data_IF_951085703015
#
_entry.id   IF_951085703015
#
_cell.length_a   1.000
_cell.length_b   1.000
_cell.length_c   1.000
_cell.angle_alpha   90.00
_cell.angle_beta   90.00
_cell.angle_gamma   90.00
#
_symmetry.space_group_name_H-M   'P 1'
#
loop_
_entity.id
_entity.type
_entity.pdbx_description
1 polymer ?
#
# COMPACT_ATOMS: atom_id res chain seq x y z
N UNK A 1 -6.98 -10.78 -0.85
CA UNK A 1 -6.83 -11.96 -2.10
C UNK A 1 -7.77 -12.89 -1.38
N UNK A 2 -8.21 -13.75 -2.25
CA UNK A 2 -9.39 -15.06 -1.70
C UNK A 2 -8.22 -16.38 -1.40
N UNK A 3 -9.10 -17.44 -0.85
CA UNK A 3 -8.08 -18.23 -0.52
C UNK A 3 -7.54 -19.20 -1.44
N UNK A 4 -8.15 -19.45 -2.58
CA UNK A 4 -7.98 -20.22 -3.67
C UNK A 4 -6.62 -19.44 -4.33
N UNK A 5 -6.51 -18.54 -4.62
CA UNK A 5 -5.74 -17.44 -4.95
C UNK A 5 -3.85 -17.17 -4.18
N UNK A 6 -4.56 -17.16 -2.58
CA UNK A 6 -3.32 -17.62 -1.58
C UNK A 6 -3.24 -19.36 -1.88
N UNK A 7 -4.12 -20.35 -1.73
CA UNK A 7 -2.78 -21.61 -1.82
C UNK A 7 -2.40 -21.20 -3.19
N UNK A 8 -2.91 -21.21 -4.09
CA UNK A 8 -1.80 -21.11 -5.35
C UNK A 8 -0.53 -20.96 -5.17
N UNK A 9 -0.69 -19.16 -4.93
CA UNK A 9 0.64 -18.66 -5.01
C UNK A 9 1.31 -19.10 -3.89
N UNK A 10 1.11 -19.70 -2.57
CA UNK A 10 2.11 -20.24 -1.64
C UNK A 10 2.40 -21.58 -2.34
N UNK A 11 1.87 -22.16 -3.04
CA UNK A 11 2.18 -23.45 -3.91
C UNK A 11 3.39 -22.60 -4.78
N UNK A 12 2.74 -21.73 -5.62
CA UNK A 12 4.08 -21.38 -6.65
C UNK A 12 5.31 -20.59 -6.51
N UNK A 13 5.33 -20.22 -4.60
CA UNK A 13 6.53 -19.30 -3.85
C UNK A 13 7.06 -20.68 -3.01
N UNK A 14 7.06 -21.99 -3.21
CA UNK A 14 7.42 -22.88 -2.34
C UNK A 14 9.11 -22.52 -2.13
N UNK A 15 9.88 -22.62 -1.06
CA UNK A 15 11.28 -22.53 -1.43
C UNK A 15 11.92 -20.88 -1.72
N UNK A 16 10.79 -20.09 -1.95
CA UNK A 16 11.52 -18.72 -2.00
C UNK A 16 11.03 -18.06 -0.94
N UNK A 17 12.02 -17.14 -0.42
CA UNK A 17 11.60 -16.19 1.22
C UNK A 17 9.92 -15.69 1.26
N UNK A 18 9.26 -15.41 0.05
CA UNK A 18 8.05 -14.86 0.37
C UNK A 18 6.53 -16.15 0.37
N UNK A 19 7.02 -17.06 0.57
CA UNK A 19 6.10 -18.16 0.65
C UNK A 19 5.11 -17.90 2.07
N UNK A 20 6.15 -17.08 3.43
CA UNK A 20 5.63 -16.74 4.32
C UNK A 20 4.34 -15.90 3.96
N UNK A 21 4.39 -14.73 3.10
CA UNK A 21 3.28 -14.09 2.77
C UNK A 21 1.92 -14.35 2.29
N UNK A 22 1.60 -15.62 1.83
CA UNK A 22 0.83 -16.52 1.71
C UNK A 22 0.17 -17.11 2.35
N UNK A 23 0.58 -17.14 3.82
CA UNK A 23 0.07 -17.78 5.20
C UNK A 23 -1.49 -17.28 5.71
N UNK A 24 -2.01 -17.42 6.53
CA UNK A 24 -3.33 -16.74 7.25
C UNK A 24 -2.51 -15.78 7.85
N UNK A 25 -2.37 -14.42 7.93
CA UNK A 25 -2.17 -13.24 8.98
C UNK A 25 -3.25 -13.31 10.61
N UNK A 26 -1.94 -12.85 11.19
CA UNK A 26 -2.64 -12.45 12.78
C UNK A 26 -3.74 -11.73 12.61
N UNK A 27 -4.80 -11.88 13.73
CA UNK A 27 -5.94 -11.01 13.15
C UNK A 27 -5.42 -9.53 14.19
N UNK A 28 -4.88 -9.81 14.78
CA UNK A 28 -4.68 -8.78 15.72
C UNK A 28 -3.64 -7.66 15.36
N UNK A 29 -2.61 -7.70 14.14
CA UNK A 29 -1.72 -6.95 13.59
C UNK A 29 -2.33 -6.34 12.40
N UNK A 30 -2.06 -5.40 12.23
CA UNK A 30 -2.80 -4.68 10.78
C UNK A 30 -1.14 -3.87 10.59
N UNK A 31 -1.12 -3.03 9.38
CA UNK A 31 -0.62 -1.94 8.97
C UNK A 31 -1.08 -0.86 8.34
N UNK A 32 -1.04 -0.21 8.92
CA UNK A 32 -1.42 1.54 8.23
C UNK A 32 -0.71 1.79 7.14
N UNK A 33 -1.18 2.19 5.96
CA UNK A 33 0.05 2.29 4.45
C UNK A 33 -0.78 3.31 3.68
N UNK A 34 0.20 4.25 3.20
CA UNK A 34 -0.28 5.09 2.42
C UNK A 34 1.10 5.42 1.13
N UNK A 35 0.62 5.83 -0.04
CA UNK A 35 1.56 5.90 -1.48
C UNK A 35 1.40 7.86 -1.94
N UNK A 36 2.31 8.07 -1.83
CA UNK A 36 2.42 9.19 -2.90
C UNK A 36 2.94 8.83 -4.22
N UNK A 37 1.94 9.34 -5.08
CA UNK A 37 2.04 8.96 -5.98
C UNK A 37 2.05 10.47 -7.64
N UNK A 38 2.34 9.74 -9.00
CA UNK A 38 2.70 10.97 -9.90
C UNK A 38 1.35 10.89 -10.61
N UNK A 39 0.20 10.00 -9.98
CA UNK A 39 -0.81 10.64 -11.19
C UNK A 39 -2.15 9.86 -10.24
N UNK A 40 -3.25 10.32 -10.89
CA UNK A 40 -4.66 9.99 -9.88
C UNK A 40 -4.96 8.48 -10.48
N UNK A 41 -4.22 8.21 -11.92
CA UNK A 41 -4.92 6.63 -13.09
C UNK A 41 -3.97 5.59 -12.22
N UNK A 42 -4.38 4.70 -11.72
CA UNK A 42 -3.12 3.76 -10.79
C UNK A 42 -2.54 2.84 -11.90
N UNK A 43 -3.05 3.25 -13.11
CA UNK A 43 -2.19 2.38 -14.41
C UNK A 43 -0.77 3.20 -14.63
N UNK A 44 -0.92 3.92 -14.54
CA UNK A 44 -0.16 4.78 -14.96
C UNK A 44 1.13 5.19 -13.94
N UNK A 45 0.16 5.86 -12.91
CA UNK A 45 0.84 6.69 -12.06
C UNK A 45 2.05 5.90 -11.15
N UNK A 46 3.42 6.36 -10.93
CA UNK A 46 4.19 5.56 -10.30
C UNK A 46 4.66 6.63 -9.19
N UNK A 47 4.75 4.94 -8.12
CA UNK A 47 5.40 5.66 -7.06
C UNK A 47 6.21 6.28 -6.33
N UNK A 48 6.00 7.15 -6.02
CA UNK A 48 7.26 8.47 -5.22
C UNK A 48 7.07 8.18 -3.67
N UNK A 49 6.41 8.19 -3.08
CA UNK A 49 7.16 7.82 -1.43
C UNK A 49 6.15 6.54 -0.93
N UNK A 50 6.61 5.82 -0.02
CA UNK A 50 5.84 5.06 0.75
C UNK A 50 5.60 4.53 2.33
N UNK A 51 4.68 5.22 2.99
CA UNK A 51 4.51 5.53 4.27
C UNK A 51 3.47 3.89 5.29
N UNK A 52 4.60 3.70 5.94
CA UNK A 52 3.84 2.47 6.86
C UNK A 52 3.72 2.66 8.32
N UNK A 53 2.92 2.12 9.02
CA UNK A 53 2.99 1.86 10.56
C UNK A 53 2.21 1.12 11.13
N UNK A 54 3.06 0.11 12.01
CA UNK A 54 1.56 -1.16 12.76
C UNK A 54 0.99 -0.46 13.05
N UNK A 55 -0.04 -1.49 13.45
CA UNK A 55 -1.01 -1.62 14.60
C UNK A 55 -0.88 -2.70 15.19
N UNK A 56 -1.30 -2.90 16.50
CA UNK A 56 -0.84 -3.86 17.26
C UNK A 56 -1.92 -3.82 18.38
N UNK A 57 -3.02 -4.67 18.71
CA UNK A 57 -3.19 -4.91 19.91
C UNK A 57 -4.46 -3.68 19.69
N UNK A 58 -4.95 -2.95 19.35
CA UNK A 58 -5.65 -2.04 18.83
C UNK A 58 -4.40 -0.35 19.18
N UNK A 59 -3.69 -0.15 18.90
CA UNK A 59 -2.48 0.77 19.21
C UNK A 59 -1.82 0.96 18.21
N UNK A 60 -1.61 1.93 17.58
CA UNK A 60 -0.58 2.44 16.55
C UNK A 60 0.99 2.45 17.03
N UNK A 61 1.59 1.94 16.45
CA UNK A 61 2.85 1.52 16.73
C UNK A 61 3.95 2.63 16.22
N UNK A 62 3.80 4.12 16.93
CA UNK A 62 5.16 5.35 16.10
C UNK A 62 6.50 5.28 16.00
N UNK A 63 6.79 4.15 17.08
CA UNK A 63 8.33 4.14 17.60
C UNK A 63 8.70 3.68 16.51
N UNK A 64 8.58 2.49 15.21
CA UNK A 64 9.06 2.15 14.36
C UNK A 64 8.16 2.50 13.07
N UNK A 65 7.72 3.31 12.33
CA UNK A 65 7.57 3.87 11.25
C UNK A 65 8.22 3.06 10.16
N UNK A 66 7.86 3.19 8.95
CA UNK A 66 8.51 2.81 7.73
C UNK A 66 8.30 3.86 6.45
N UNK A 67 9.10 4.82 6.48
CA UNK A 67 8.83 5.93 5.38
C UNK A 67 10.11 5.63 4.34
N UNK A 68 9.69 5.30 2.84
CA UNK A 68 11.06 5.06 1.83
C UNK A 68 10.46 6.19 0.63
N UNK A 69 11.31 6.65 -0.47
CA UNK A 69 11.39 7.33 -1.36
C UNK A 69 12.01 6.89 -2.28
N UNK A 70 11.56 6.76 -3.40
CA UNK A 70 11.85 5.94 -4.72
C UNK A 70 12.71 7.49 -5.50
N UNK A 71 13.67 6.93 -6.01
CA UNK A 71 14.16 7.63 -7.24
C UNK A 71 13.20 7.65 -8.29
N UNK A 72 13.31 9.30 -8.78
CA UNK A 72 12.42 9.85 -10.19
C UNK A 72 11.91 8.74 -11.18
N UNK A 73 11.47 8.10 -11.56
CA UNK A 73 11.09 7.56 -12.57
C UNK A 73 11.61 8.33 -14.00
N UNK A 74 11.60 7.88 -15.14
CA UNK A 74 11.92 8.80 -16.10
C UNK A 74 10.69 10.06 -16.91
N UNK A 75 9.89 9.39 -16.36
CA UNK A 75 8.37 9.78 -16.52
C UNK A 75 7.83 10.89 -15.75
N UNK A 76 8.42 11.24 -14.75
CA UNK A 76 7.73 12.38 -14.05
C UNK A 76 8.20 13.80 -15.13
N UNK A 77 6.93 13.82 -15.32
CA UNK A 77 6.18 15.23 -16.03
C UNK A 77 6.34 16.33 -14.97
N UNK A 78 6.92 17.52 -15.49
CA UNK A 78 6.35 18.77 -14.67
C UNK A 78 5.02 19.21 -13.96
N UNK A 79 4.29 18.84 -14.48
CA UNK A 79 2.40 18.77 -14.62
C UNK A 79 2.61 17.96 -13.56
N UNK A 80 3.05 17.02 -13.21
CA UNK A 80 3.19 16.03 -11.39
C UNK A 80 3.54 16.55 -10.61
N UNK A 81 4.57 17.83 -10.38
CA UNK A 81 5.14 18.06 -9.42
C UNK A 81 4.02 19.49 -8.86
N UNK A 82 3.29 19.84 -9.32
CA UNK A 82 2.70 21.19 -8.88
C UNK A 82 1.24 20.49 -8.34
N UNK A 83 1.20 19.17 -7.96
CA UNK A 83 -0.47 18.72 -7.22
C UNK A 83 0.41 17.90 -5.79
N UNK A 84 1.64 17.58 -5.78
CA UNK A 84 2.31 16.63 -4.58
C UNK A 84 3.09 17.90 -4.30
N UNK A 85 3.50 18.73 -4.53
CA UNK A 85 4.24 19.98 -3.66
C UNK A 85 6.03 18.95 -3.30
N UNK A 86 6.15 17.60 -4.24
CA UNK A 86 7.48 16.80 -4.24
C UNK A 86 8.56 18.11 -4.98
N UNK A 87 9.58 18.20 -4.12
CA UNK A 87 10.71 19.06 -4.45
C UNK A 87 11.99 18.33 -5.06
N UNK A 88 12.47 18.69 -6.97
CA UNK A 88 13.15 17.99 -7.19
C UNK A 88 14.85 17.58 -6.62
N UNK A 89 14.74 17.61 -5.11
CA UNK A 89 16.30 17.29 -4.43
C UNK A 89 15.82 16.43 -3.45
N UNK A 90 14.05 15.89 -3.49
CA UNK A 90 14.04 14.45 -3.09
C UNK A 90 14.01 13.44 -3.51
N UNK A 91 13.95 13.53 -4.31
CA UNK A 91 14.02 12.63 -5.40
C UNK A 91 15.81 11.81 -5.75
N UNK A 92 16.64 13.04 -5.88
CA UNK A 92 18.14 12.46 -6.32
C UNK A 92 19.07 11.10 -5.09
N UNK A 93 18.12 11.28 -3.98
CA UNK A 93 18.63 10.34 -3.11
C UNK A 93 17.54 8.96 -3.05
N UNK A 94 16.68 9.01 -3.52
CA UNK A 94 15.38 7.77 -3.52
C UNK A 94 16.33 6.59 -3.63
N UNK A 95 15.72 5.07 -3.24
CA UNK A 95 15.90 3.91 -4.02
C UNK A 95 15.27 3.12 -5.28
N UNK A 96 15.81 2.39 -5.37
CA UNK A 96 15.09 1.52 -7.04
C UNK A 96 13.57 1.20 -6.10
N UNK A 97 12.52 0.97 -7.51
CA UNK A 97 11.28 0.47 -6.67
C UNK A 97 11.16 -0.77 -6.60
N UNK A 98 12.34 -1.64 -7.12
CA UNK A 98 12.75 -2.95 -6.30
C UNK A 98 12.88 -3.03 -5.10
N UNK A 99 13.80 -1.98 -4.71
CA UNK A 99 14.15 -2.21 -3.37
C UNK A 99 13.20 -1.59 -2.10
N UNK A 100 12.14 -0.54 -2.42
CA UNK A 100 11.47 0.05 -2.34
C UNK A 100 10.05 -1.78 -1.97
N UNK A 101 10.04 -2.12 -2.64
CA UNK A 101 8.93 -3.35 -2.77
C UNK A 101 9.60 -4.11 -2.06
N UNK A 102 10.73 -4.84 -2.02
CA UNK A 102 11.29 -5.45 -1.10
C UNK A 102 11.33 -4.66 0.65
N UNK A 103 11.30 -4.07 1.02
CA UNK A 103 11.67 -3.33 1.90
C UNK A 103 10.86 -3.58 2.17
N UNK A 104 9.47 -2.61 2.07
CA UNK A 104 7.91 -2.78 2.38
C UNK A 104 7.51 -3.73 2.36
N UNK A 105 7.53 -5.29 1.40
CA UNK A 105 7.08 -6.20 1.90
C UNK A 105 7.40 -6.97 3.39
N UNK A 106 9.21 -6.79 3.54
CA UNK A 106 9.72 -6.90 4.79
C UNK A 106 9.30 -6.45 5.94
N UNK A 107 8.57 -5.20 5.68
CA UNK A 107 7.95 -4.45 6.92
C UNK A 107 6.70 -4.86 7.51
N UNK A 108 5.63 -5.14 5.93
CA UNK A 108 4.39 -5.17 6.21
C UNK A 108 4.37 -7.17 6.57
N UNK A 109 4.79 -7.84 5.89
CA UNK A 109 4.90 -9.06 5.79
C UNK A 109 3.30 -9.64 5.35
N UNK A 110 2.69 -10.59 5.89
CA UNK A 110 1.22 -10.62 5.23
C UNK A 110 0.00 -10.19 5.87
N UNK A 111 0.22 -8.88 6.90
CA UNK A 111 -0.32 -8.29 7.85
C UNK A 111 -1.62 -7.51 6.93
N UNK A 112 -3.15 -7.62 7.76
CA UNK A 112 -4.01 -6.68 6.70
C UNK A 112 -3.34 -5.08 6.82
N UNK A 113 -4.22 -4.68 5.34
CA UNK A 113 -3.69 -3.31 5.23
C UNK A 113 -4.60 -2.22 5.09
N UNK A 114 -3.96 -1.22 6.44
CA UNK A 114 -5.70 -0.29 6.28
C UNK A 114 -5.43 0.73 5.96
N UNK A 115 -6.34 2.03 5.46
CA UNK A 115 -6.09 3.11 4.57
C UNK A 115 -7.69 3.71 4.15
N UNK A 116 -7.01 5.02 3.65
CA UNK A 116 -8.12 5.92 2.70
C UNK A 116 -8.21 5.46 1.41
N UNK A 117 -9.12 5.01 1.04
CA UNK A 117 -9.04 4.48 -0.86
C UNK A 117 -7.91 3.81 -0.73
N UNK A 118 -7.54 3.09 0.10
CA UNK A 118 -6.56 2.02 -0.17
C UNK A 118 -6.42 1.08 -0.82
N UNK A 119 -7.61 0.62 -1.78
CA UNK A 119 -7.49 0.10 -3.05
C UNK A 119 -7.06 0.90 -4.22
N UNK A 120 -6.91 2.21 -4.31
CA UNK A 120 -5.75 3.45 -4.94
C UNK A 120 -4.55 2.62 -5.08
N UNK A 121 -3.94 2.93 -3.93
CA UNK A 121 -2.30 2.08 -3.40
C UNK A 121 -2.06 0.78 -4.16
N UNK A 122 -2.97 -0.10 -3.26
CA UNK A 122 -3.03 -1.54 -3.61
C UNK A 122 -2.75 -1.61 -5.26
N UNK A 123 -3.53 -1.34 -6.31
CA UNK A 123 -2.96 -1.37 -7.96
C UNK A 123 -1.81 -1.20 -8.56
N UNK A 124 -1.15 0.24 -7.72
CA UNK A 124 0.06 0.16 -7.71
C UNK A 124 0.68 -0.35 -7.46
N UNK A 125 0.74 -0.80 -6.03
CA UNK A 125 1.76 -1.77 -5.28
C UNK A 125 1.70 -3.02 -6.17
N UNK A 126 0.60 -3.34 -6.20
CA UNK A 126 0.24 -4.85 -7.40
C UNK A 126 1.15 -4.81 -8.48
N UNK A 127 0.88 -3.68 -9.28
CA UNK A 127 1.44 -3.86 -10.41
C UNK A 127 2.83 -3.70 -10.14
N UNK A 128 3.79 -3.08 -8.98
CA UNK A 128 5.27 -3.17 -8.82
C UNK A 128 5.52 -4.43 -8.21
N UNK A 129 4.75 -5.10 -7.23
CA UNK A 129 4.92 -6.50 -6.96
C UNK A 129 5.09 -7.18 -8.45
N UNK A 130 4.40 -7.41 -9.40
CA UNK A 130 4.43 -8.12 -10.12
C UNK A 130 5.64 -7.91 -11.42
N UNK A 131 5.62 -6.63 -11.16
CA UNK A 131 6.67 -6.22 -12.07
C UNK A 131 8.22 -6.85 -11.42
N UNK A 132 8.40 -7.23 -10.24
CA UNK A 132 9.58 -7.39 -9.46
C UNK A 132 9.85 -8.48 -9.06
N UNK A 133 8.89 -9.13 -8.72
CA UNK A 133 8.65 -10.54 -8.45
C UNK A 133 7.77 -11.59 -8.75
N UNK A 134 6.75 -11.09 -9.52
CA UNK A 134 6.15 -11.99 -10.17
C UNK A 134 4.77 -12.41 -9.99
N UNK A 135 4.01 -11.48 -8.69
CA UNK A 135 3.52 -11.89 -7.70
C UNK A 135 2.46 -10.66 -7.38
N UNK A 136 1.30 -10.62 -7.52
CA UNK A 136 0.74 -9.51 -7.00
C UNK A 136 0.71 -9.29 -5.00
N UNK A 137 0.65 -7.95 -4.74
CA UNK A 137 0.26 -7.73 -3.01
C UNK A 137 -0.63 -8.65 -2.71
N UNK A 138 -0.24 -9.87 -1.16
CA UNK A 138 -1.07 -10.18 -0.74
C UNK A 138 -1.91 -10.02 0.17
N UNK A 139 -1.51 -9.06 0.59
CA UNK A 139 -2.20 -8.53 2.30
C UNK A 139 -3.93 -8.47 1.63
N UNK A 140 -4.63 -8.41 2.60
CA UNK A 140 -6.28 -8.40 2.83
C UNK A 140 -6.46 -6.69 2.76
N UNK A 141 -7.21 -5.81 2.58
CA UNK A 141 -7.23 -4.70 2.49
C UNK A 141 -8.63 -4.33 3.53
N UNK A 142 -8.28 -3.23 4.68
CA UNK A 142 -9.12 -2.63 5.47
C UNK A 142 -9.38 -1.38 5.12
N UNK A 143 -10.86 -0.73 4.22
CA UNK A 143 -11.06 0.36 3.40
C UNK A 143 -11.65 1.62 4.47
N UNK A 144 -10.71 2.26 5.40
CA UNK A 144 -11.12 2.92 6.30
C UNK A 144 -12.22 4.22 5.76
N UNK A 145 -12.65 4.36 4.55
CA UNK A 145 -13.19 5.20 3.98
C UNK A 145 -14.94 4.71 3.97
N UNK A 146 -15.01 3.56 4.06
CA UNK A 146 -16.43 2.58 3.99
C UNK A 146 -16.94 2.51 5.34
N UNK A 147 -15.57 1.78 6.15
CA UNK A 147 -15.81 2.75 7.65
C UNK A 147 -16.32 3.55 8.30
N UNK A 148 -16.16 4.86 7.85
CA UNK A 148 -16.52 5.94 8.20
C UNK A 148 -17.62 6.47 7.36
N UNK A 149 -17.91 5.96 6.47
CA UNK A 149 -19.34 6.19 5.56
C UNK A 149 -20.38 5.33 6.36
N UNK A 150 -20.10 3.96 6.59
CA UNK A 150 -20.90 3.27 7.23
C UNK A 150 -21.41 3.69 8.43
N UNK A 151 -20.40 4.33 9.55
CA UNK A 151 -20.56 5.09 10.16
C UNK A 151 -21.59 6.07 10.71
N UNK A 152 -21.27 6.87 9.76
CA UNK A 152 -22.21 8.32 9.27
C UNK A 152 -23.69 7.58 8.96
N UNK A 153 -23.63 6.98 8.09
CA UNK A 153 -25.12 6.85 7.61
C UNK A 153 -25.52 6.34 8.91
N UNK A 154 -24.92 5.39 9.83
CA UNK A 154 -25.58 4.50 10.89
C UNK A 154 -26.24 6.21 12.11
N UNK A 155 -25.16 7.21 11.76
CA UNK A 155 -25.67 8.63 12.90
C UNK A 155 -26.79 9.58 12.31
N UNK A 156 -26.36 9.67 11.34
CA UNK A 156 -27.18 10.34 10.15
C UNK A 156 -27.79 9.81 9.12
N UNK A 157 -29.23 9.10 9.19
CA UNK A 157 -29.53 7.96 7.94
C UNK A 157 -30.04 9.04 6.83
N UNK A 158 -30.44 10.25 7.17
CA UNK A 158 -30.79 11.10 6.39
C UNK A 158 -29.50 12.31 5.47
N UNK A 159 -28.53 12.11 6.07
CA UNK A 159 -27.71 13.28 5.60
C UNK A 159 -26.93 12.84 4.40
N UNK A 160 -27.00 13.73 3.46
CA UNK A 160 -26.04 14.13 2.34
C UNK A 160 -24.69 14.00 2.22
N UNK A 161 -24.00 13.44 2.01
CA UNK A 161 -22.36 13.76 2.61
C UNK A 161 -21.47 13.65 1.28
N UNK A 162 -20.88 14.71 0.94
CA UNK A 162 -19.85 14.44 -0.06
C UNK A 162 -18.40 13.87 0.64
N UNK A 163 -17.77 12.53 0.44
CA UNK A 163 -16.81 11.84 0.70
C UNK A 163 -15.40 11.91 -0.18
N UNK A 164 -16.10 12.46 -1.31
CA UNK A 164 -14.69 12.87 -2.27
C UNK A 164 -14.00 13.12 -2.08
#
# INVERSE_FOLDING_TARGET
MNIISRAYWRYRTKGTPYQGLFTKPDPTEFVSLDCETTSLDPKVADIVTIAATRIIDNRIITSAPFEVRLSAPKTLDEDSIKIHHIRHDDLKHGISERQAIEALLQFIGNRPLVGYHIRYDKKILDRACKKHLGFPLPNALVEVSQIYNDQLLKLLPNGYFDLS
#
